data_IF_257096616556
#
_entry.id   IF_257096616556
#
_cell.length_a   1.000
_cell.length_b   1.000
_cell.length_c   1.000
_cell.angle_alpha   90.00
_cell.angle_beta   90.00
_cell.angle_gamma   90.00
#
_symmetry.space_group_name_H-M   'P 1'
#
loop_
_entity.id
_entity.type
_entity.pdbx_description
1 polymer ?
#
# COMPACT_ATOMS: atom_id res chain seq x y z
N UNK A 1 -3.18 11.12 2.10
CA UNK A 1 -1.94 11.25 1.52
C UNK A 1 -1.38 10.05 1.50
N UNK A 2 -0.73 9.34 0.49
CA UNK A 2 -0.26 8.24 0.08
C UNK A 2 1.43 8.04 0.55
N UNK A 3 2.19 7.28 0.22
CA UNK A 3 3.73 6.97 0.63
C UNK A 3 4.15 5.58 0.22
N UNK A 4 5.67 5.55 0.24
CA UNK A 4 6.26 4.36 0.00
C UNK A 4 6.47 3.49 0.98
N UNK A 5 6.82 1.77 0.82
CA UNK A 5 6.72 1.42 1.86
C UNK A 5 8.56 1.56 2.17
N UNK A 6 9.09 2.29 1.77
CA UNK A 6 10.63 3.12 2.32
C UNK A 6 9.87 3.83 2.97
N UNK A 7 9.06 5.10 2.91
CA UNK A 7 8.47 5.99 3.86
C UNK A 7 8.01 5.20 5.52
N UNK A 8 7.90 4.49 5.57
CA UNK A 8 7.83 3.55 6.71
C UNK A 8 8.81 3.33 7.30
N UNK A 9 9.82 2.55 6.24
CA UNK A 9 11.32 2.09 7.05
C UNK A 9 12.30 2.91 7.47
N UNK A 10 12.31 4.27 6.70
CA UNK A 10 12.64 5.58 7.35
C UNK A 10 11.90 5.97 8.51
N UNK A 11 10.58 6.03 8.30
CA UNK A 11 10.09 6.37 9.74
C UNK A 11 10.50 5.49 11.00
N UNK A 12 10.43 3.89 11.21
CA UNK A 12 11.16 3.43 12.00
C UNK A 12 12.72 3.36 12.54
N UNK A 13 13.28 3.72 11.25
CA UNK A 13 14.80 4.36 11.96
C UNK A 13 14.43 5.31 12.53
N UNK A 14 14.13 6.39 12.26
CA UNK A 14 14.25 7.94 12.52
C UNK A 14 13.49 7.78 14.02
N UNK A 15 12.31 7.55 14.11
CA UNK A 15 11.52 7.73 15.04
C UNK A 15 11.81 6.64 16.29
N UNK A 16 11.38 5.39 15.33
CA UNK A 16 11.61 4.02 16.57
C UNK A 16 10.22 3.55 15.83
N UNK A 17 9.72 3.00 16.92
CA UNK A 17 8.44 1.81 17.32
C UNK A 17 7.56 2.02 18.46
N UNK A 18 6.26 2.05 18.55
CA UNK A 18 5.79 2.03 19.85
C UNK A 18 4.73 0.89 19.45
N UNK A 19 4.23 -0.09 20.79
CA UNK A 19 3.15 -1.19 20.45
C UNK A 19 2.17 -0.35 20.43
N UNK A 20 0.86 -1.08 19.52
CA UNK A 20 -0.44 -0.36 19.56
C UNK A 20 -0.85 -0.25 20.70
N UNK A 21 -1.02 -1.14 21.70
CA UNK A 21 -1.04 -0.98 23.29
C UNK A 21 -1.22 -0.20 24.13
N UNK A 22 0.40 0.74 23.60
CA UNK A 22 0.98 2.36 24.34
C UNK A 22 0.54 3.40 23.69
N UNK A 23 0.23 3.34 22.40
CA UNK A 23 -0.15 4.53 21.90
C UNK A 23 -1.43 4.08 20.63
N UNK A 24 -2.29 4.13 21.47
CA UNK A 24 -3.90 3.62 20.96
C UNK A 24 -4.32 5.00 19.95
N UNK A 25 -4.46 5.03 18.78
CA UNK A 25 -4.89 6.03 17.77
C UNK A 25 -6.26 6.56 18.53
N UNK A 26 -6.54 8.00 18.47
CA UNK A 26 -7.92 8.92 18.87
C UNK A 26 -8.69 8.66 17.66
N UNK A 27 -8.42 8.21 16.53
CA UNK A 27 -9.57 8.03 15.44
C UNK A 27 -10.56 6.77 15.55
N UNK A 28 -10.08 5.38 16.98
CA UNK A 28 -10.86 5.03 16.84
C UNK A 28 -12.03 4.54 17.36
N UNK A 29 -12.99 4.01 16.37
CA UNK A 29 -14.24 3.97 16.54
C UNK A 29 -14.91 2.09 17.90
N UNK A 30 -14.67 2.55 18.55
CA UNK A 30 -15.30 1.09 19.64
C UNK A 30 -13.43 0.52 20.00
N UNK A 31 -13.48 -0.88 19.87
CA UNK A 31 -12.28 -1.64 19.83
C UNK A 31 -11.35 -2.05 19.30
N UNK A 32 -12.28 -1.97 17.58
CA UNK A 32 -11.32 -2.95 16.25
C UNK A 32 -11.47 -1.93 15.25
N UNK A 33 -12.34 -0.76 14.98
CA UNK A 33 -11.98 -0.02 14.36
C UNK A 33 -11.81 1.53 13.87
N UNK A 34 -10.86 1.82 13.31
CA UNK A 34 -10.56 3.39 12.96
C UNK A 34 -10.77 4.10 11.45
N UNK A 35 -11.43 5.24 12.02
CA UNK A 35 -11.39 5.69 10.44
C UNK A 35 -10.65 7.61 10.59
N UNK A 36 -9.63 7.81 9.67
CA UNK A 36 -8.83 9.10 9.72
C UNK A 36 -9.00 9.85 8.65
N UNK A 37 -10.64 9.46 8.25
CA UNK A 37 -11.01 10.56 7.20
C UNK A 37 -11.42 12.29 8.18
N UNK A 38 -11.49 11.86 9.23
CA UNK A 38 -11.64 13.82 10.14
C UNK A 38 -10.18 14.19 10.16
N UNK A 39 -9.39 13.50 10.48
CA UNK A 39 -8.07 13.70 10.79
C UNK A 39 -7.37 14.22 9.58
N UNK A 40 -7.71 13.46 8.38
CA UNK A 40 -7.19 13.76 6.76
C UNK A 40 -7.62 15.23 6.61
N UNK A 41 -9.00 15.03 6.64
CA UNK A 41 -9.63 16.43 6.39
C UNK A 41 -8.99 17.33 6.59
N UNK A 42 -9.00 17.29 8.11
CA UNK A 42 -8.77 18.84 8.65
C UNK A 42 -6.69 18.66 8.89
N UNK A 43 -5.79 18.48 8.40
CA UNK A 43 -5.04 18.28 8.19
C UNK A 43 -4.66 18.66 7.05
N UNK A 44 -5.29 18.37 6.17
CA UNK A 44 -5.04 18.77 4.56
C UNK A 44 -5.62 20.46 4.77
N UNK A 45 -6.52 20.56 4.87
CA UNK A 45 -7.34 22.25 5.02
C UNK A 45 -6.09 22.76 5.73
N UNK A 46 -5.72 22.90 6.80
CA UNK A 46 -4.24 23.38 7.30
C UNK A 46 -2.87 23.22 6.40
N UNK A 47 -2.66 22.21 5.80
CA UNK A 47 -1.67 22.03 4.96
C UNK A 47 -1.69 23.52 3.75
N UNK A 48 -3.18 23.32 2.92
CA UNK A 48 -3.55 23.57 2.24
C UNK A 48 -3.86 25.45 2.02
N UNK A 49 -4.11 25.48 2.95
CA UNK A 49 -4.06 27.31 3.93
C UNK A 49 -2.45 27.80 3.87
N UNK A 50 -1.95 27.00 4.59
CA UNK A 50 0.04 26.87 4.70
C UNK A 50 0.90 27.14 3.74
N UNK A 51 0.05 25.74 3.01
CA UNK A 51 1.93 25.31 2.14
C UNK A 51 1.57 25.94 0.60
N UNK A 52 -0.31 25.51 0.21
CA UNK A 52 -0.29 26.02 -0.99
C UNK A 52 -0.78 27.52 -0.79
N UNK A 53 -0.49 28.37 0.17
CA UNK A 53 -0.53 29.58 0.54
C UNK A 53 -1.13 30.40 -0.61
N UNK A 54 -1.73 31.11 -0.52
CA UNK A 54 -1.79 32.62 -1.14
C UNK A 54 -1.27 33.38 0.26
N UNK A 55 -0.54 33.07 1.33
CA UNK A 55 0.08 33.72 2.50
C UNK A 55 1.12 34.01 2.04
N UNK A 56 1.57 35.73 1.71
CA UNK A 56 3.01 36.34 1.44
C UNK A 56 3.71 36.04 2.72
N UNK A 57 3.75 35.45 3.44
CA UNK A 57 4.19 35.37 4.80
C UNK A 57 4.23 34.47 5.68
N UNK A 58 4.60 33.52 6.13
CA UNK A 58 4.43 32.33 7.16
C UNK A 58 4.73 32.78 8.47
N UNK A 59 4.18 32.68 9.60
CA UNK A 59 4.19 33.28 10.88
C UNK A 59 5.45 31.96 11.55
N UNK A 60 6.67 32.52 12.51
CA UNK A 60 6.79 32.11 12.93
C UNK A 60 6.79 32.08 14.43
N UNK A 61 7.50 31.46 15.38
CA UNK A 61 7.65 31.39 16.47
C UNK A 61 9.09 32.31 17.28
N UNK A 62 9.45 32.12 18.39
CA UNK A 62 10.61 32.69 19.18
C UNK A 62 11.41 31.58 18.55
N UNK A 63 11.68 30.42 18.34
CA UNK A 63 12.65 29.39 17.85
C UNK A 63 12.42 29.29 16.17
N UNK A 64 12.22 30.72 15.53
CA UNK A 64 11.99 30.32 14.00
C UNK A 64 11.41 29.49 13.14
N UNK A 65 10.56 28.38 13.83
CA UNK A 65 9.60 27.38 13.68
C UNK A 65 8.48 27.82 13.24
N UNK A 66 7.95 27.64 11.94
CA UNK A 66 6.82 27.86 11.90
C UNK A 66 5.62 27.50 12.20
N UNK A 67 4.92 28.30 12.59
CA UNK A 67 3.83 27.89 13.68
C UNK A 67 2.58 27.32 12.79
N UNK A 68 2.49 26.98 11.59
CA UNK A 68 1.76 25.96 10.75
C UNK A 68 2.03 24.44 10.82
N UNK A 69 3.90 24.27 11.01
CA UNK A 69 3.90 23.00 11.30
C UNK A 69 3.58 22.22 13.01
N UNK A 70 3.97 23.12 14.14
CA UNK A 70 3.16 23.45 15.05
C UNK A 70 1.64 23.05 15.47
N UNK A 71 1.02 23.63 14.82
CA UNK A 71 -0.80 23.27 14.36
C UNK A 71 -0.28 22.04 13.93
N UNK A 72 -0.13 21.38 13.04
CA UNK A 72 -0.53 19.94 12.53
C UNK A 72 0.17 19.05 13.36
N UNK A 73 1.38 19.49 13.98
CA UNK A 73 1.77 18.36 15.15
C UNK A 73 0.98 18.19 16.19
N UNK A 74 0.24 19.57 17.15
CA UNK A 74 -0.60 19.41 17.74
C UNK A 74 -1.89 18.50 17.16
N UNK A 75 -2.18 18.59 16.19
CA UNK A 75 -3.41 17.89 15.09
C UNK A 75 -3.41 16.73 15.14
N UNK A 76 -2.04 16.56 15.02
CA UNK A 76 -1.61 14.68 14.66
C UNK A 76 -1.31 14.17 16.43
N UNK A 77 -1.22 14.48 17.21
CA UNK A 77 -0.99 14.26 18.83
C UNK A 77 -2.24 14.36 18.98
N UNK A 78 -3.47 14.97 18.87
CA UNK A 78 -5.23 15.04 19.14
C UNK A 78 -5.37 13.70 18.37
N UNK A 79 -5.48 13.74 17.11
CA UNK A 79 -6.52 12.37 16.47
C UNK A 79 -5.32 10.91 16.34
N UNK A 80 -3.97 11.08 16.47
CA UNK A 80 -3.23 9.88 16.46
C UNK A 80 -2.90 9.51 18.07
N UNK A 81 -2.93 10.12 19.01
CA UNK A 81 -2.45 10.02 20.37
C UNK A 81 -0.59 10.75 19.74
N UNK A 82 -0.30 10.87 21.40
CA UNK A 82 1.10 11.77 21.78
C UNK A 82 1.78 10.71 22.33
N UNK A 83 3.01 10.73 20.71
CA UNK A 83 4.02 9.55 20.96
C UNK A 83 4.49 9.81 22.46
N UNK A 84 4.33 8.64 23.02
CA UNK A 84 5.22 8.25 24.51
C UNK A 84 6.95 8.12 24.35
N UNK A 85 7.48 9.27 25.37
CA UNK A 85 9.23 9.00 25.52
C UNK A 85 9.35 8.09 25.98
N UNK A 86 8.88 6.95 26.66
CA UNK A 86 9.21 5.60 27.06
C UNK A 86 7.70 5.08 27.62
N UNK A 87 7.88 3.43 27.43
CA UNK A 87 7.07 2.74 27.69
C UNK A 87 7.13 1.18 28.53
N UNK A 88 6.42 0.40 28.87
CA UNK A 88 6.49 -1.19 29.39
C UNK A 88 6.38 -1.57 28.58
N UNK A 89 6.78 -2.42 28.08
CA UNK A 89 6.12 -3.41 26.97
C UNK A 89 6.61 -5.10 27.45
N UNK A 90 6.35 -5.90 27.97
CA UNK A 90 6.48 -7.31 28.43
C UNK A 90 7.21 -7.42 29.67
N UNK A 91 7.14 -6.48 30.50
CA UNK A 91 8.04 -6.30 31.65
C UNK A 91 9.09 -4.75 31.67
N UNK A 92 9.47 -4.98 30.41
CA UNK A 92 10.71 -4.19 30.48
C UNK A 92 10.84 -2.98 30.24
N UNK A 93 10.90 -1.88 30.28
CA UNK A 93 11.13 -0.35 29.96
C UNK A 93 11.95 -0.12 28.60
N UNK A 94 10.84 0.92 27.98
CA UNK A 94 11.76 1.11 26.25
C UNK A 94 11.26 2.56 25.83
N UNK A 95 12.37 3.19 25.36
CA UNK A 95 12.19 4.23 24.26
C UNK A 95 11.70 3.69 23.04
N UNK A 96 10.85 4.06 22.09
CA UNK A 96 10.66 3.91 20.89
C UNK A 96 11.73 3.38 20.25
N UNK A 97 12.99 4.30 19.82
CA UNK A 97 13.73 3.95 19.74
C UNK A 97 14.40 2.23 19.91
N UNK A 98 14.98 2.20 21.18
CA UNK A 98 15.07 0.68 21.44
C UNK A 98 14.48 -0.25 21.58
N UNK A 99 12.80 0.06 21.37
CA UNK A 99 12.26 -1.26 21.23
C UNK A 99 12.28 -1.49 20.01
N UNK A 100 12.39 -0.30 18.91
CA UNK A 100 12.73 -0.78 17.11
C UNK A 100 14.36 -1.87 17.30
N UNK A 101 15.03 -0.55 17.60
CA UNK A 101 16.44 -1.91 18.04
C UNK A 101 16.37 -3.52 18.48
N UNK A 102 15.09 -3.69 19.32
CA UNK A 102 15.36 -5.01 20.09
C UNK A 102 14.33 -5.66 19.08
N UNK A 103 14.04 -5.21 18.01
CA UNK A 103 13.07 -6.22 16.85
C UNK A 103 13.85 -6.71 15.68
N UNK A 104 15.29 -6.29 15.87
CA UNK A 104 16.46 -7.02 15.11
C UNK A 104 15.92 -6.41 13.59
N UNK A 105 15.00 -5.34 13.42
CA UNK A 105 14.86 -4.89 11.73
C UNK A 105 15.77 -3.88 11.68
N UNK A 106 16.42 -4.30 10.35
CA UNK A 106 17.52 -3.33 9.95
C UNK A 106 16.80 -2.87 8.19
N UNK A 107 16.65 -1.68 8.19
CA UNK A 107 15.92 -0.84 6.85
C UNK A 107 16.82 -1.90 5.87
N UNK A 108 18.38 -1.72 5.68
CA UNK A 108 19.00 -2.25 4.69
C UNK A 108 18.44 -3.84 4.42
N UNK A 109 17.62 -4.82 5.03
CA UNK A 109 17.59 -6.05 4.92
C UNK A 109 16.10 -5.92 3.74
N UNK A 110 15.92 -4.73 3.09
CA UNK A 110 14.35 -4.65 2.83
C UNK A 110 15.09 -4.16 1.05
N UNK A 111 14.15 -4.43 0.08
CA UNK A 111 14.95 -4.31 -1.28
C UNK A 111 13.56 -4.34 -2.15
N UNK A 112 13.60 -2.65 -2.38
CA UNK A 112 12.25 -2.23 -3.34
C UNK A 112 12.31 -3.48 -5.02
N UNK A 113 11.57 -3.68 -5.25
CA UNK A 113 11.59 -4.15 -6.51
C UNK A 113 10.63 -3.69 -7.67
N UNK A 114 10.78 -3.76 -8.68
CA UNK A 114 9.48 -2.96 -9.79
C UNK A 114 9.54 -3.71 -11.27
N UNK A 115 8.97 -3.39 -12.33
CA UNK A 115 9.24 -4.05 -13.46
C UNK A 115 8.57 -2.90 -13.94
N UNK A 116 9.46 -2.33 -15.29
CA UNK A 116 9.27 -1.55 -16.02
C UNK A 116 10.33 -1.21 -17.27
N UNK A 117 9.09 -1.47 -18.61
CA UNK A 117 10.41 -1.36 -19.88
C UNK A 117 11.15 -0.38 -20.23
N UNK A 118 10.06 0.95 -19.95
CA UNK A 118 10.94 2.15 -20.11
C UNK A 118 12.24 2.74 -19.38
N UNK A 119 12.69 2.17 -18.58
CA UNK A 119 13.88 2.11 -17.66
C UNK A 119 15.00 0.84 -18.13
N UNK A 120 16.22 0.64 -17.88
CA UNK A 120 16.73 -0.54 -17.96
C UNK A 120 16.58 -1.72 -17.10
N UNK A 121 16.26 -2.60 -17.21
CA UNK A 121 16.64 -4.10 -16.69
C UNK A 121 17.78 -4.08 -15.86
N UNK A 122 17.57 -4.86 -14.92
CA UNK A 122 18.71 -5.26 -13.99
C UNK A 122 19.92 -3.67 -13.26
N UNK A 123 19.15 -2.29 -12.91
CA UNK A 123 19.52 -1.13 -12.37
C UNK A 123 18.36 -0.68 -11.50
N UNK A 124 18.64 0.43 -10.78
CA UNK A 124 17.96 0.76 -9.87
C UNK A 124 17.54 1.73 -11.37
N UNK A 125 16.41 2.57 -10.50
CA UNK A 125 15.78 3.56 -10.67
C UNK A 125 14.65 4.74 -10.07
N UNK A 126 14.25 5.89 -9.87
CA UNK A 126 13.19 6.59 -9.03
C UNK A 126 11.91 5.84 -9.87
N UNK A 127 11.04 5.31 -9.40
CA UNK A 127 9.57 4.86 -10.06
C UNK A 127 9.25 6.30 -9.98
N UNK A 128 8.36 7.38 -11.00
CA UNK A 128 7.83 8.51 -11.10
C UNK A 128 6.51 7.95 -10.63
N UNK A 129 6.08 7.79 -9.87
CA UNK A 129 4.58 7.84 -8.81
C UNK A 129 4.48 8.90 -7.43
N UNK A 130 3.07 9.13 -7.27
CA UNK A 130 3.24 10.15 -6.96
C UNK A 130 3.36 9.45 -4.82
N UNK A 131 3.19 8.45 -4.79
CA UNK A 131 3.30 7.64 -3.26
C UNK A 131 5.18 8.06 -3.41
N UNK A 132 5.55 7.75 -4.00
CA UNK A 132 7.35 8.14 -3.95
C UNK A 132 8.21 9.75 -4.08
N UNK A 133 7.20 10.15 -3.19
CA UNK A 133 7.18 11.79 -2.93
C UNK A 133 9.09 11.86 -2.45
N UNK A 134 9.66 10.88 -1.57
CA UNK A 134 10.72 10.83 -1.49
C UNK A 134 11.65 10.20 -2.69
N UNK A 135 11.97 10.26 -3.54
CA UNK A 135 12.32 9.48 -4.99
C UNK A 135 13.33 8.54 -4.33
N UNK A 136 12.59 7.43 -3.72
CA UNK A 136 13.41 5.93 -3.66
C UNK A 136 13.68 5.22 -4.53
N UNK A 137 14.58 4.69 -5.30
CA UNK A 137 14.92 3.97 -5.70
C UNK A 137 13.97 2.62 -6.13
N UNK A 138 14.09 1.88 -6.89
CA UNK A 138 13.85 0.55 -7.09
C UNK A 138 14.80 -0.50 -8.22
N UNK A 139 14.84 -1.72 -8.02
CA UNK A 139 15.34 -2.12 -8.72
C UNK A 139 14.70 -3.31 -10.14
N UNK A 140 14.95 -2.64 -10.96
CA UNK A 140 13.95 -3.01 -12.44
C UNK A 140 14.14 -4.27 -12.83
N UNK A 141 13.13 -5.38 -12.95
CA UNK A 141 13.43 -6.56 -13.51
C UNK A 141 12.10 -6.89 -14.35
N UNK A 142 12.52 -7.79 -15.28
CA UNK A 142 11.47 -8.52 -16.22
C UNK A 142 9.99 -9.15 -15.66
N UNK A 143 9.14 -9.14 -16.10
CA UNK A 143 8.22 -9.07 -15.12
C UNK A 143 7.84 -10.74 -14.73
N UNK A 144 8.33 -11.31 -15.51
CA UNK A 144 8.40 -13.04 -15.39
C UNK A 144 9.72 -13.03 -14.40
N UNK A 145 10.91 -12.50 -14.21
CA UNK A 145 11.54 -12.38 -13.22
C UNK A 145 11.12 -12.32 -12.03
N UNK A 146 10.60 -10.85 -12.12
CA UNK A 146 9.68 -10.41 -10.91
C UNK A 146 9.05 -11.26 -10.08
N UNK A 147 8.25 -12.10 -10.68
CA UNK A 147 7.43 -13.29 -10.35
C UNK A 147 7.89 -14.01 -9.77
N UNK A 148 8.94 -14.85 -10.19
CA UNK A 148 9.83 -15.74 -9.67
C UNK A 148 10.65 -15.71 -8.20
N UNK A 149 10.46 -13.91 -8.59
CA UNK A 149 11.20 -13.70 -7.05
C UNK A 149 10.19 -13.68 -6.20
N UNK A 150 8.86 -13.30 -6.40
CA UNK A 150 8.29 -13.27 -5.52
C UNK A 150 7.48 -14.94 -5.05
N UNK A 151 7.55 -15.75 -5.75
CA UNK A 151 7.08 -17.43 -5.37
C UNK A 151 8.24 -18.04 -4.60
N UNK A 152 9.58 -17.46 -5.04
CA UNK A 152 10.96 -17.78 -4.65
C UNK A 152 11.09 -17.25 -3.05
N UNK A 153 10.86 -15.90 -2.94
CA UNK A 153 10.46 -15.62 -1.35
C UNK A 153 9.55 -15.92 -0.86
N UNK A 154 8.32 -16.29 -1.27
CA UNK A 154 6.88 -16.86 0.00
C UNK A 154 7.76 -18.11 0.18
N UNK A 155 8.34 -18.80 -1.10
CA UNK A 155 8.59 -20.40 -0.20
C UNK A 155 9.69 -20.70 0.31
N UNK A 156 9.90 -19.90 0.69
CA UNK A 156 11.51 -19.41 1.79
C UNK A 156 11.11 -18.68 3.08
N UNK A 157 9.79 -18.20 2.94
CA UNK A 157 9.46 -18.17 4.29
C UNK A 157 8.99 -16.53 4.51
N UNK A 158 9.42 -15.54 3.27
CA UNK A 158 9.68 -14.23 3.47
C UNK A 158 7.83 -13.67 3.06
N UNK A 159 7.78 -12.44 3.36
CA UNK A 159 6.38 -12.00 3.13
C UNK A 159 6.58 -10.67 2.40
N UNK A 160 6.15 -10.22 1.25
CA UNK A 160 5.92 -9.03 0.38
C UNK A 160 4.73 -8.06 0.70
N UNK A 161 5.90 -7.37 1.15
CA UNK A 161 4.86 -5.78 1.32
C UNK A 161 4.87 -5.47 -0.22
N UNK A 162 3.68 -5.05 -0.62
CA UNK A 162 2.89 -5.23 -2.23
C UNK A 162 2.57 -4.02 -2.40
N UNK A 163 2.53 -3.00 -3.37
CA UNK A 163 1.71 -1.90 -3.85
C UNK A 163 1.27 -2.08 -4.87
N UNK A 164 0.18 -1.60 -5.12
CA UNK A 164 -1.05 -2.23 -6.13
C UNK A 164 -1.89 -0.71 -6.04
N UNK A 165 -2.80 -1.00 -7.62
CA UNK A 165 -3.91 -0.84 -7.89
C UNK A 165 -4.99 -1.55 -7.26
N UNK A 166 -6.20 -0.92 -6.61
CA UNK A 166 -7.19 -1.62 -5.91
C UNK A 166 -8.28 -1.56 -6.88
N UNK A 167 -8.35 -0.41 -7.94
CA UNK A 167 -9.82 0.04 -8.44
C UNK A 167 -9.71 -0.83 -9.79
N UNK A 168 -9.67 -2.39 -9.99
CA UNK A 168 -9.98 -2.59 -10.99
C UNK A 168 -10.71 -3.58 -10.98
N UNK A 169 -11.83 -3.55 -11.76
CA UNK A 169 -12.70 -4.59 -11.76
C UNK A 169 -13.00 -6.14 -10.92
N UNK A 170 -12.15 -6.82 -11.29
CA UNK A 170 -11.72 -7.75 -10.31
C UNK A 170 -11.24 -7.88 -9.16
N UNK A 171 -10.91 -6.35 -8.49
CA UNK A 171 -10.77 -6.54 -7.52
C UNK A 171 -11.76 -6.30 -6.23
N UNK A 172 -12.02 -7.48 -5.31
CA UNK A 172 -13.71 -7.17 -5.10
C UNK A 172 -13.85 -7.18 -3.65
N UNK A 173 -14.80 -7.29 -2.75
CA UNK A 173 -14.92 -7.18 -1.50
C UNK A 173 -15.25 -8.71 -0.90
N UNK A 174 -15.29 -9.94 -2.25
CA UNK A 174 -15.60 -11.13 -1.50
C UNK A 174 -14.06 -12.30 -0.96
N UNK A 175 -13.08 -11.23 -0.68
CA UNK A 175 -11.77 -11.30 -0.58
C UNK A 175 -11.09 -12.39 -1.69
N UNK A 176 -11.25 -12.36 -3.05
CA UNK A 176 -11.09 -12.28 -4.24
C UNK A 176 -10.50 -11.47 -5.04
N UNK A 177 -9.73 -11.09 -5.77
CA UNK A 177 -9.06 -10.34 -7.04
C UNK A 177 -8.59 -11.42 -8.01
N UNK A 178 -8.90 -10.99 -9.18
CA UNK A 178 -8.96 -11.67 -10.53
C UNK A 178 -8.98 -11.26 -11.22
N UNK A 179 -7.95 -11.37 -12.79
CA UNK A 179 -8.03 -10.48 -14.09
C UNK A 179 -8.74 -11.45 -14.92
N UNK A 180 -9.99 -11.76 -14.77
CA UNK A 180 -10.47 -13.25 -15.54
C UNK A 180 -9.90 -13.09 -17.50
N UNK A 181 -9.37 -14.37 -17.77
CA UNK A 181 -9.20 -14.28 -19.69
C UNK A 181 -10.43 -14.41 -20.34
N UNK A 182 -10.89 -13.29 -20.66
CA UNK A 182 -12.74 -13.47 -21.11
C UNK A 182 -12.64 -13.72 -22.31
N UNK A 183 -11.33 -14.50 -23.15
CA UNK A 183 -11.42 -15.06 -24.24
C UNK A 183 -11.41 -16.70 -24.36
N UNK A 184 -10.90 -16.67 -23.25
CA UNK A 184 -10.42 -18.12 -23.03
C UNK A 184 -11.51 -18.71 -21.91
N UNK A 185 -12.09 -17.71 -21.12
CA UNK A 185 -13.36 -18.04 -20.46
C UNK A 185 -14.57 -18.29 -20.64
N UNK A 186 -14.57 -17.77 -21.60
CA UNK A 186 -16.24 -17.82 -22.24
C UNK A 186 -15.78 -17.82 -24.20
N UNK A 187 -16.61 -18.85 -24.98
CA UNK A 187 -16.53 -18.69 -25.93
C UNK A 187 -18.03 -17.94 -26.96
N UNK A 188 -17.59 -16.45 -26.61
CA UNK A 188 -18.32 -15.47 -26.64
C UNK A 188 -18.92 -14.95 -28.13
N UNK A 189 -19.69 -14.94 -28.79
CA UNK A 189 -19.82 -14.02 -30.04
C UNK A 189 -19.99 -12.34 -29.80
N UNK A 190 -19.72 -11.41 -30.69
CA UNK A 190 -18.93 -10.47 -30.83
C UNK A 190 -20.12 -9.21 -29.70
N UNK A 191 -21.07 -9.52 -29.95
CA UNK A 191 -22.20 -9.02 -29.34
C UNK A 191 -22.25 -9.35 -27.70
N UNK A 192 -22.15 -10.61 -27.61
CA UNK A 192 -22.54 -11.15 -26.28
C UNK A 192 -21.12 -10.70 -25.14
N UNK A 193 -19.78 -10.86 -25.75
CA UNK A 193 -18.74 -10.38 -25.57
C UNK A 193 -19.07 -8.88 -24.73
N UNK A 194 -19.73 -7.79 -25.51
CA UNK A 194 -20.06 -6.63 -25.47
C UNK A 194 -20.67 -6.09 -24.62
N UNK A 195 -21.50 -7.28 -24.09
CA UNK A 195 -22.85 -7.57 -23.52
C UNK A 195 -22.20 -7.46 -21.58
N UNK A 196 -21.11 -8.57 -21.92
CA UNK A 196 -20.47 -9.45 -20.59
C UNK A 196 -19.02 -8.23 -20.06
N UNK A 197 -19.11 -7.38 -20.87
CA UNK A 197 -17.66 -6.93 -20.75
C UNK A 197 -18.48 -5.41 -20.01
N UNK A 198 -19.84 -5.29 -19.91
CA UNK A 198 -20.58 -4.26 -19.49
C UNK A 198 -21.07 -4.39 -17.85
N UNK A 199 -21.34 -6.02 -17.85
CA UNK A 199 -21.49 -6.72 -16.45
C UNK A 199 -20.74 -6.35 -15.04
N UNK A 200 -21.24 -6.13 -13.92
CA UNK A 200 -20.64 -5.71 -12.61
C UNK A 200 -19.84 -7.17 -12.31
N UNK A 201 -18.91 -7.39 -11.84
CA UNK A 201 -18.11 -8.66 -11.56
C UNK A 201 -18.78 -9.52 -10.77
N UNK A 202 -20.21 -8.33 -9.77
CA UNK A 202 -21.12 -9.83 -9.36
C UNK A 202 -21.59 -10.18 -10.35
N UNK A 203 -22.41 -9.50 -11.19
CA UNK A 203 -23.00 -10.23 -12.64
C UNK A 203 -22.53 -11.20 -13.30
N UNK A 204 -21.18 -11.08 -13.52
CA UNK A 204 -19.96 -11.99 -13.89
C UNK A 204 -20.08 -13.02 -13.11
N UNK A 205 -20.28 -13.18 -11.82
CA UNK A 205 -20.00 -14.10 -11.26
C UNK A 205 -18.61 -14.98 -11.08
N UNK A 206 -17.51 -13.83 -11.08
CA UNK A 206 -16.04 -14.15 -11.05
C UNK A 206 -15.35 -14.86 -10.11
N UNK A 207 -16.15 -14.50 -8.72
CA UNK A 207 -15.57 -15.02 -7.48
C UNK A 207 -16.07 -16.13 -7.63
N UNK A 208 -16.88 -16.70 -8.18
CA UNK A 208 -17.90 -17.84 -7.27
C UNK A 208 -17.53 -19.61 -7.76
N UNK A 209 -16.34 -19.47 -8.59
CA UNK A 209 -15.53 -20.53 -9.12
C UNK A 209 -14.48 -20.44 -9.86
N UNK A 210 -13.44 -21.15 -9.89
CA UNK A 210 -12.22 -21.11 -10.85
C UNK A 210 -12.74 -20.07 -12.23
N UNK A 211 -11.68 -19.76 -12.64
CA UNK A 211 -11.95 -18.82 -14.29
C UNK A 211 -10.29 -19.24 -14.57
N UNK A 212 -10.10 -19.33 -15.80
CA UNK A 212 -9.02 -18.94 -16.45
C UNK A 212 -8.49 -17.23 -15.87
N UNK A 213 -7.50 -17.05 -15.90
CA UNK A 213 -6.86 -16.08 -15.40
C UNK A 213 -5.83 -15.01 -16.68
N UNK A 214 -5.74 -14.01 -16.87
CA UNK A 214 -5.32 -13.12 -17.95
C UNK A 214 -3.68 -13.49 -17.60
N UNK A 215 -2.81 -13.80 -18.42
CA UNK A 215 -1.43 -13.58 -18.21
C UNK A 215 -1.18 -11.73 -18.35
N UNK A 216 -0.10 -10.93 -17.78
CA UNK A 216 -0.07 -9.50 -18.20
C UNK A 216 0.96 -9.65 -18.68
N UNK A 217 1.14 -9.17 -19.54
CA UNK A 217 2.41 -9.41 -20.66
C UNK A 217 3.51 -7.50 -19.99
N UNK A 218 4.44 -8.22 -20.25
CA UNK A 218 5.49 -6.72 -20.02
C UNK A 218 5.19 -5.03 -20.62
N UNK A 219 4.91 -5.67 -21.84
CA UNK A 219 4.63 -4.53 -22.52
C UNK A 219 2.74 -4.03 -22.47
N UNK A 220 1.84 -5.01 -21.74
CA UNK A 220 0.88 -4.40 -21.58
C UNK A 220 0.67 -3.72 -20.33
N UNK A 221 1.77 -4.25 -18.97
CA UNK A 221 2.22 -3.32 -17.79
C UNK A 221 2.67 -2.12 -18.17
N UNK A 222 3.25 -2.10 -19.18
CA UNK A 222 3.72 -0.45 -19.40
C UNK A 222 2.78 0.37 -19.82
N UNK A 223 2.20 -0.19 -21.02
CA UNK A 223 0.92 1.06 -21.45
C UNK A 223 0.21 1.03 -20.48
N UNK A 224 -0.57 0.12 -19.33
CA UNK A 224 -1.08 0.46 -18.71
C UNK A 224 -0.36 1.58 -17.53
N UNK A 225 0.59 1.70 -17.25
CA UNK A 225 1.27 2.23 -16.51
C UNK A 225 1.33 3.78 -17.50
N UNK A 226 1.73 4.13 -18.49
CA UNK A 226 2.22 5.28 -19.49
C UNK A 226 0.92 5.94 -19.62
N UNK A 227 -0.40 5.28 -19.93
CA UNK A 227 -1.27 5.76 -19.95
C UNK A 227 -2.61 5.88 -18.93
N UNK A 228 -2.06 5.52 -17.71
CA UNK A 228 -2.67 5.97 -16.01
C UNK A 228 -4.05 4.99 -15.91
N UNK A 229 -4.19 3.49 -16.45
CA UNK A 229 -4.56 2.92 -16.50
C UNK A 229 -4.88 2.11 -15.58
N UNK A 230 -3.79 1.73 -15.12
CA UNK A 230 -2.35 1.09 -13.79
C UNK A 230 -1.90 2.53 -12.57
N UNK A 231 -2.74 2.52 -11.23
CA UNK A 231 -2.38 2.83 -10.27
C UNK A 231 -1.54 2.99 -9.00
N UNK A 232 -0.28 3.27 -8.65
CA UNK A 232 -0.15 2.78 -7.16
C UNK A 232 -1.32 3.63 -6.22
N UNK A 233 -2.50 3.00 -5.59
CA UNK A 233 -3.26 3.56 -4.82
C UNK A 233 -3.30 3.24 -3.32
N UNK A 234 -2.87 1.81 -3.49
CA UNK A 234 -3.11 0.53 -2.26
C UNK A 234 -1.86 0.00 -2.00
N UNK A 235 -1.81 -0.52 -0.54
CA UNK A 235 -0.61 -0.81 0.14
C UNK A 235 -1.11 -2.14 0.79
N UNK A 236 -0.36 -3.65 0.61
CA UNK A 236 -0.92 -4.88 1.15
C UNK A 236 0.15 -5.55 1.38
N UNK A 237 0.15 -6.85 2.04
CA UNK A 237 1.10 -7.96 2.39
C UNK A 237 0.66 -9.28 1.53
N UNK A 238 1.77 -9.71 1.08
CA UNK A 238 1.03 -10.88 -0.07
C UNK A 238 2.18 -12.30 1.32
N UNK A 239 1.63 -13.35 1.64
CA UNK A 239 2.15 -14.23 2.94
C UNK A 239 1.80 -15.11 2.53
N UNK A 240 1.58 -15.63 1.48
CA UNK A 240 1.63 -17.50 1.07
C UNK A 240 0.90 -17.46 -0.39
N UNK A 241 0.89 -18.66 -1.07
CA UNK A 241 0.09 -18.77 -1.91
C UNK A 241 -0.83 -20.24 -1.75
N UNK A 242 -1.80 -20.06 -2.24
CA UNK A 242 -3.11 -20.67 -2.35
C UNK A 242 -3.27 -21.48 -4.06
N UNK A 243 -4.05 -22.84 -3.83
CA UNK A 243 -4.90 -23.06 -5.25
C UNK A 243 -5.81 -23.60 -5.28
N UNK A 244 -7.05 -23.40 -6.18
CA UNK A 244 -8.28 -23.98 -6.28
C UNK A 244 -8.49 -24.83 -6.32
N UNK A 245 -9.67 -25.77 -6.45
CA UNK A 245 -10.00 -26.76 -7.14
C UNK A 245 -9.88 -27.48 -7.75
N UNK A 246 -9.22 -26.42 -9.09
CA UNK A 246 -8.96 -26.58 -10.28
C UNK A 246 -7.66 -26.74 -10.60
N UNK A 247 -7.03 -26.59 -9.61
CA UNK A 247 -5.53 -26.30 -9.27
C UNK A 247 -4.35 -24.92 -10.10
N UNK A 248 -5.68 -23.71 -10.12
CA UNK A 248 -4.33 -22.62 -10.21
C UNK A 248 -4.58 -21.53 -9.63
N UNK A 249 -3.29 -21.70 -9.05
CA UNK A 249 -2.33 -20.32 -8.31
C UNK A 249 -2.53 -19.41 -7.68
N UNK A 250 -3.16 -18.95 -6.66
CA UNK A 250 -3.53 -17.27 -6.04
C UNK A 250 -2.27 -17.23 -5.06
N UNK A 251 -1.86 -15.67 -4.69
CA UNK A 251 -1.34 -15.09 -3.67
C UNK A 251 -2.26 -15.29 -2.93
N UNK A 252 -1.95 -15.31 -1.08
CA UNK A 252 -2.88 -14.74 -0.28
C UNK A 252 -2.31 -13.95 -0.07
N UNK A 253 -2.90 -12.84 0.48
CA UNK A 253 -2.92 -11.12 0.49
C UNK A 253 -3.80 -10.78 1.91
N UNK A 254 -3.02 -10.24 2.80
CA UNK A 254 -3.44 -9.76 3.79
C UNK A 254 -3.77 -8.34 3.69
N UNK A 255 -5.18 -7.76 3.40
CA UNK A 255 -5.24 -6.10 3.43
C UNK A 255 -5.76 -5.94 5.06
N UNK A 256 -5.55 -4.39 5.19
CA UNK A 256 -6.24 -3.61 6.57
C UNK A 256 -7.61 -3.38 6.61
N UNK A 257 -8.43 -3.38 5.52
CA UNK A 257 -10.29 -3.18 5.65
C UNK A 257 -10.93 -3.80 6.58
N UNK A 258 -10.17 -5.02 7.47
CA UNK A 258 -11.00 -5.61 8.21
C UNK A 258 -11.66 -6.43 6.86
N UNK A 259 -12.39 -7.47 8.03
CA UNK A 259 -13.14 -8.76 7.67
C UNK A 259 -15.31 -8.48 7.56
N UNK A 260 -15.43 -7.19 8.30
CA UNK A 260 -16.93 -6.62 7.93
C UNK A 260 -17.08 -5.55 7.28
N UNK A 261 -16.30 -5.23 6.23
CA UNK A 261 -16.71 -4.58 4.92
C UNK A 261 -17.84 -5.28 4.39
N UNK A 262 -19.42 -4.16 4.71
CA UNK A 262 -20.14 -4.83 4.27
C UNK A 262 -20.28 -3.22 2.80
#
# INVERSE_FOLDING_TARGET
>A
QGGSFYDALYGMEKFGLVPEAEMRPGVMYGDSLSSQNEWRAVSNAVVGASAKGRLRSLQKDANNQMLWKKAIESIHDIYLGERPEKFTYNGKEYTPQSFYQSLGLNADDYVSLTSYSHQPFYSTFVLEIQDNWRWAESYNLPIDELMQVFDNAIMNGYTIAWASDVSESGFTRNGVATLPDVEKAQELSGSDMAHWLKLKPEQKQLNTKPQPQKWVSQEERQVAYDNYETTDDHGMQIYGIAKDQEGGEYYMVKNSWGTDSK
#
